data_IF_616351071330
#
_entry.id   IF_616351071330
#
_cell.length_a   1.000
_cell.length_b   1.000
_cell.length_c   1.000
_cell.angle_alpha   90.00
_cell.angle_beta   90.00
_cell.angle_gamma   90.00
#
_symmetry.space_group_name_H-M   'P 1'
#
loop_
_entity.id
_entity.type
_entity.pdbx_description
1 polymer ?
#
# COMPACT_ATOMS: atom_id res chain seq x y z
N UNK A 1 -14.69 -20.53 -18.78
CA UNK A 1 -13.89 -19.86 -18.25
C UNK A 1 -14.44 -19.38 -16.89
N UNK A 2 -13.83 -19.53 -15.34
CA UNK A 2 -13.97 -19.48 -14.03
C UNK A 2 -13.04 -19.02 -13.58
N UNK A 3 -12.67 -18.05 -12.89
CA UNK A 3 -11.96 -17.04 -12.10
C UNK A 3 -11.78 -17.56 -10.65
N UNK A 4 -11.08 -17.98 -9.91
CA UNK A 4 -10.87 -18.11 -8.63
C UNK A 4 -11.65 -16.90 -7.73
N UNK A 5 -11.98 -17.57 -6.28
CA UNK A 5 -11.88 -16.51 -5.35
C UNK A 5 -13.02 -15.47 -5.66
N UNK A 6 -13.90 -15.61 -6.63
CA UNK A 6 -15.18 -14.93 -6.81
C UNK A 6 -16.71 -14.84 -6.98
N UNK A 7 -16.55 -14.34 -7.06
CA UNK A 7 -18.28 -14.14 -7.47
C UNK A 7 -18.69 -13.76 -9.08
N UNK A 8 -18.64 -14.96 -9.63
CA UNK A 8 -19.67 -14.01 -11.37
C UNK A 8 -20.96 -14.57 -12.17
N UNK A 9 -21.50 -15.40 -10.80
CA UNK A 9 -23.02 -15.43 -11.13
C UNK A 9 -24.29 -14.00 -11.12
N UNK A 10 -24.30 -13.46 -11.66
CA UNK A 10 -25.53 -12.50 -11.82
C UNK A 10 -26.41 -12.51 -10.71
N UNK A 11 -27.07 -13.65 -10.43
CA UNK A 11 -28.17 -13.97 -9.24
C UNK A 11 -27.59 -13.94 -8.01
N UNK A 12 -26.46 -13.88 -8.11
CA UNK A 12 -25.38 -14.15 -6.77
C UNK A 12 -24.55 -12.40 -6.21
N UNK A 13 -24.41 -11.77 -7.40
CA UNK A 13 -23.82 -10.20 -7.31
C UNK A 13 -24.87 -9.74 -7.15
N UNK A 14 -26.24 -9.61 -7.18
CA UNK A 14 -27.89 -8.39 -7.40
C UNK A 14 -27.26 -9.27 -6.11
N UNK A 15 -27.84 -10.57 -4.89
CA UNK A 15 -27.88 -11.14 -3.63
C UNK A 15 -26.96 -10.05 -3.02
N UNK A 16 -25.54 -10.38 -3.09
CA UNK A 16 -25.05 -9.25 -2.58
C UNK A 16 -24.69 -8.06 -2.74
N UNK A 17 -25.78 -7.49 -3.19
CA UNK A 17 -26.04 -6.35 -3.46
C UNK A 17 -27.23 -5.63 -2.56
N UNK A 18 -28.43 -6.65 -2.68
CA UNK A 18 -29.65 -6.59 -2.39
C UNK A 18 -29.59 -6.93 -0.65
N UNK A 19 -28.55 -7.73 -0.38
CA UNK A 19 -28.37 -7.81 1.20
C UNK A 19 -27.29 -6.75 1.88
N UNK A 20 -26.85 -5.62 0.84
CA UNK A 20 -25.88 -5.18 1.43
C UNK A 20 -24.12 -5.15 1.91
N UNK A 21 -24.25 -6.19 1.14
CA UNK A 21 -23.14 -7.00 1.21
C UNK A 21 -21.72 -6.14 0.62
N UNK A 22 -22.11 -5.69 -0.41
CA UNK A 22 -21.42 -4.50 -1.12
C UNK A 22 -22.28 -3.58 -1.80
N UNK A 23 -21.62 -2.44 -1.95
CA UNK A 23 -22.25 -1.38 -2.19
C UNK A 23 -23.10 -1.26 -3.31
N UNK A 24 -22.89 -1.75 -4.75
CA UNK A 24 -23.31 -2.01 -5.69
C UNK A 24 -22.50 -2.86 -7.17
N UNK A 25 -22.82 -2.77 -7.69
CA UNK A 25 -22.29 -3.32 -9.02
C UNK A 25 -20.90 -3.16 -9.61
N UNK A 26 -20.65 -2.00 -9.23
CA UNK A 26 -19.18 -1.31 -8.63
C UNK A 26 -17.92 -1.65 -7.80
N UNK A 27 -18.82 -2.01 -6.86
CA UNK A 27 -17.62 -2.76 -5.55
C UNK A 27 -16.91 -3.03 -6.52
N UNK A 28 -15.08 -2.60 -5.22
CA UNK A 28 -14.52 -2.84 -6.19
C UNK A 28 -13.52 -4.46 -5.29
N UNK A 29 -14.54 -5.37 -4.90
CA UNK A 29 -14.56 -6.55 -4.42
C UNK A 29 -15.39 -7.69 -5.43
N UNK A 30 -15.94 -7.15 -6.38
CA UNK A 30 -16.25 -7.71 -7.50
C UNK A 30 -15.45 -7.46 -8.69
N UNK A 31 -15.67 -8.32 -9.74
CA UNK A 31 -14.86 -8.52 -11.01
C UNK A 31 -15.95 -8.18 -12.36
N UNK A 32 -16.81 -7.49 -11.60
CA UNK A 32 -17.79 -6.46 -13.06
C UNK A 32 -16.80 -5.34 -13.76
N UNK A 33 -16.46 -5.30 -14.95
CA UNK A 33 -15.70 -4.53 -15.21
C UNK A 33 -15.84 -3.07 -15.26
N UNK A 34 -17.00 -2.32 -14.17
CA UNK A 34 -17.30 -1.54 -13.56
C UNK A 34 -16.15 -1.44 -11.99
N UNK A 35 -16.31 -2.78 -11.51
CA UNK A 35 -15.70 -3.35 -10.57
C UNK A 35 -13.97 -2.82 -10.46
N UNK A 36 -13.99 -3.52 -11.63
CA UNK A 36 -12.54 -3.63 -11.48
C UNK A 36 -11.63 -2.39 -12.20
N UNK A 37 -12.63 -1.52 -12.78
CA UNK A 37 -11.79 -0.04 -13.62
C UNK A 37 -11.96 1.15 -11.97
N UNK A 38 -12.99 0.51 -10.80
CA UNK A 38 -12.73 1.38 -9.86
C UNK A 38 -12.12 0.85 -9.13
N UNK A 39 -11.44 -0.32 -8.80
CA UNK A 39 -10.47 -0.90 -8.49
C UNK A 39 -8.74 -0.38 -8.53
N UNK A 40 -9.13 -0.42 -10.03
CA UNK A 40 -7.75 0.16 -10.65
C UNK A 40 -7.13 -0.22 -11.76
N UNK A 41 -8.17 -1.60 -12.20
CA UNK A 41 -7.60 -2.44 -13.32
C UNK A 41 -7.73 -1.25 -14.42
N UNK A 42 -6.88 -1.58 -15.62
CA UNK A 42 -6.60 -0.80 -16.62
C UNK A 42 -6.68 -1.48 -18.22
N UNK A 43 -7.45 -0.95 -19.18
CA UNK A 43 -7.95 -2.25 -20.27
C UNK A 43 -6.85 -2.98 -20.67
N UNK A 44 -5.67 -2.58 -20.64
CA UNK A 44 -4.05 -2.77 -20.68
C UNK A 44 -4.05 -4.15 -20.17
N UNK A 45 -4.24 -3.96 -19.00
CA UNK A 45 -4.11 -5.16 -17.67
C UNK A 45 -5.40 -6.62 -18.25
N UNK A 46 -6.41 -5.83 -18.60
CA UNK A 46 -7.26 -6.97 -18.64
C UNK A 46 -6.92 -7.70 -19.87
N UNK A 47 -6.78 -7.14 -20.93
CA UNK A 47 -6.41 -7.76 -22.34
C UNK A 47 -5.25 -8.14 -22.23
N UNK A 48 -3.63 -8.14 -21.96
CA UNK A 48 -2.83 -9.07 -21.10
C UNK A 48 -3.48 -10.18 -20.26
N UNK A 49 -4.26 -10.09 -19.47
CA UNK A 49 -5.07 -11.27 -18.97
C UNK A 49 -5.52 -12.17 -19.79
N UNK A 50 -6.49 -11.63 -20.49
CA UNK A 50 -7.51 -12.26 -21.84
C UNK A 50 -6.19 -12.83 -22.92
N UNK A 51 -5.35 -12.42 -23.16
CA UNK A 51 -4.51 -12.80 -24.14
C UNK A 51 -3.51 -14.08 -23.62
N UNK A 52 -3.11 -13.86 -22.21
CA UNK A 52 -2.38 -15.07 -21.40
C UNK A 52 -3.30 -16.52 -20.93
N UNK A 53 -4.66 -16.06 -20.40
CA UNK A 53 -5.79 -17.32 -20.78
C UNK A 53 -6.06 -17.81 -22.14
N UNK A 54 -5.74 -16.98 -23.21
CA UNK A 54 -6.51 -17.79 -23.95
C UNK A 54 -8.32 -17.42 -24.26
N UNK A 55 -8.80 -17.62 -24.99
CA UNK A 55 -10.35 -17.98 -25.48
C UNK A 55 -10.13 -19.37 -25.85
N UNK A 56 -10.90 -20.06 -25.07
CA UNK A 56 -10.86 -21.69 -25.57
C UNK A 56 -12.66 -22.16 -24.76
N UNK A 57 -13.04 -23.24 -26.03
CA UNK A 57 -14.21 -23.61 -25.26
C UNK A 57 -13.98 -24.34 -23.88
N UNK A 58 -13.26 -25.15 -23.70
CA UNK A 58 -13.12 -25.96 -22.71
C UNK A 58 -13.20 -25.24 -21.32
N UNK A 59 -14.09 -25.49 -20.24
CA UNK A 59 -14.58 -25.18 -19.23
C UNK A 59 -12.99 -25.40 -18.44
N UNK A 60 -12.44 -24.22 -18.27
CA UNK A 60 -11.11 -24.23 -17.25
C UNK A 60 -11.19 -23.41 -16.16
N UNK A 61 -10.62 -23.15 -15.19
CA UNK A 61 -10.20 -22.00 -14.28
C UNK A 61 -8.74 -21.94 -14.13
N UNK A 62 -8.90 -20.41 -13.44
CA UNK A 62 -7.51 -19.61 -13.43
C UNK A 62 -7.95 -18.75 -12.73
N UNK A 63 -6.76 -18.96 -11.69
CA UNK A 63 -6.71 -18.05 -10.32
C UNK A 63 -6.53 -16.37 -10.47
N UNK A 64 -6.83 -15.83 -9.73
CA UNK A 64 -7.09 -14.67 -9.06
C UNK A 64 -6.21 -13.48 -9.33
N UNK A 65 -4.75 -14.77 -9.03
CA UNK A 65 -3.09 -13.67 -8.63
C UNK A 65 -3.22 -13.66 -10.51
N UNK A 66 -2.84 -14.64 -11.17
CA UNK A 66 -3.01 -14.25 -12.84
C UNK A 66 -3.42 -12.97 -13.25
N UNK A 67 -4.55 -12.63 -13.23
CA UNK A 67 -5.40 -11.42 -12.99
C UNK A 67 -4.42 -9.89 -12.69
N UNK A 68 -4.24 -9.93 -11.14
CA UNK A 68 -2.77 -9.34 -10.21
C UNK A 68 -1.37 -9.00 -11.08
N UNK A 69 -1.22 -10.74 -11.12
CA UNK A 69 0.15 -10.52 -12.07
C UNK A 69 0.03 -9.24 -13.45
N UNK A 70 -1.23 -9.35 -14.18
CA UNK A 70 -1.38 -8.40 -15.11
C UNK A 70 -1.65 -7.27 -15.02
N UNK A 71 -2.10 -6.93 -14.04
CA UNK A 71 -1.95 -5.19 -13.59
C UNK A 71 -0.68 -4.70 -13.45
N UNK A 72 0.20 -5.76 -12.55
CA UNK A 72 1.56 -5.57 -11.89
C UNK A 72 2.03 -5.09 -12.99
N UNK A 73 2.18 -6.02 -13.90
CA UNK A 73 3.18 -5.93 -15.05
C UNK A 73 2.65 -4.71 -16.00
N UNK A 74 1.55 -4.14 -15.81
CA UNK A 74 1.06 -2.64 -16.97
C UNK A 74 1.52 -1.61 -16.05
N UNK A 75 1.66 -2.23 -14.41
CA UNK A 75 1.65 -0.79 -13.48
C UNK A 75 2.93 -0.49 -13.60
N UNK A 76 4.30 -1.66 -13.50
CA UNK A 76 5.36 -1.29 -12.76
C UNK A 76 6.44 0.12 -13.86
N UNK A 77 5.69 0.16 -14.68
CA UNK A 77 6.52 1.24 -15.92
C UNK A 77 5.95 2.43 -15.82
N UNK A 78 4.87 2.52 -15.47
CA UNK A 78 3.75 3.46 -15.87
C UNK A 78 3.45 4.54 -14.54
N UNK A 79 3.52 4.28 -13.47
CA UNK A 79 3.08 4.77 -12.21
C UNK A 79 4.12 5.06 -11.47
N UNK A 80 3.92 6.49 -10.60
CA UNK A 80 4.81 6.91 -9.37
C UNK A 80 4.51 6.04 -8.35
N UNK A 81 6.42 5.66 -8.22
CA UNK A 81 6.11 5.21 -6.45
C UNK A 81 6.23 6.38 -5.38
N UNK A 82 5.21 6.13 -4.66
CA UNK A 82 4.95 7.42 -3.80
C UNK A 82 5.23 6.66 -2.08
N UNK A 83 5.76 7.75 -1.25
CA UNK A 83 6.05 7.02 0.19
C UNK A 83 4.64 6.99 0.62
N UNK A 84 4.02 6.25 1.31
CA UNK A 84 2.52 6.34 2.08
C UNK A 84 2.89 5.49 3.46
N UNK A 85 2.07 6.15 4.00
CA UNK A 85 2.66 5.15 6.13
C UNK A 85 0.35 4.92 6.29
N UNK A 86 0.36 3.67 6.16
CA UNK A 86 -1.29 2.80 6.25
C UNK A 86 -1.05 2.92 7.69
N UNK A 87 -0.59 2.43 8.51
CA UNK A 87 -0.75 2.54 10.07
C UNK A 87 0.44 3.25 10.99
N UNK A 88 0.35 4.53 10.86
CA UNK A 88 1.14 5.23 11.24
C UNK A 88 1.48 5.18 13.08
N UNK A 89 2.78 5.57 13.14
CA UNK A 89 3.54 5.34 13.90
C UNK A 89 4.08 6.90 14.45
N UNK A 90 4.49 7.65 15.01
CA UNK A 90 5.65 9.20 15.03
C UNK A 90 6.76 8.89 15.20
N UNK A 91 7.76 9.47 14.45
CA UNK A 91 9.18 9.46 15.05
C UNK A 91 9.78 10.26 14.83
N UNK A 92 10.09 10.84 16.01
CA UNK A 92 11.11 11.99 16.11
C UNK A 92 12.53 11.68 16.23
N UNK A 93 13.29 12.84 15.20
CA UNK A 93 14.64 12.74 15.56
C UNK A 93 15.24 13.83 16.48
N UNK A 94 15.48 12.99 17.47
CA UNK A 94 15.96 14.14 18.34
C UNK A 94 17.16 15.45 18.05
N UNK A 95 18.00 15.01 17.72
CA UNK A 95 19.08 15.81 16.96
C UNK A 95 19.01 16.39 15.57
N UNK A 96 17.89 16.92 14.98
CA UNK A 96 17.65 17.23 14.42
C UNK A 96 16.84 18.65 14.18
N UNK A 97 17.61 19.81 13.81
CA UNK A 97 16.95 21.04 13.97
C UNK A 97 15.46 21.56 13.92
N UNK A 98 14.47 21.73 14.34
CA UNK A 98 13.13 21.70 15.33
C UNK A 98 12.62 22.21 13.99
N UNK A 99 12.57 23.55 13.36
CA UNK A 99 12.12 24.15 12.17
C UNK A 99 12.56 23.71 10.79
N UNK A 100 13.59 23.00 10.41
CA UNK A 100 14.52 22.90 9.51
C UNK A 100 13.26 22.02 8.11
N UNK A 101 13.12 22.06 7.72
CA UNK A 101 12.79 21.41 6.35
C UNK A 101 13.78 21.23 5.26
N UNK A 102 14.07 20.13 5.18
CA UNK A 102 15.04 19.93 3.92
C UNK A 102 13.57 18.85 2.82
N UNK A 103 14.49 19.24 1.37
CA UNK A 103 13.68 18.44 0.09
C UNK A 103 14.73 17.40 -0.35
N UNK A 104 14.39 16.08 -0.24
CA UNK A 104 15.08 14.72 -0.97
C UNK A 104 14.56 14.89 -2.07
N UNK A 105 15.63 14.58 -2.98
CA UNK A 105 15.27 14.01 -4.30
C UNK A 105 14.92 12.40 -4.17
N UNK A 106 13.46 12.11 -4.99
CA UNK A 106 13.30 11.08 -4.81
C UNK A 106 12.60 10.83 -7.00
N UNK A 107 13.46 9.78 -6.93
CA UNK A 107 13.07 9.05 -8.24
C UNK A 107 11.44 8.75 -8.29
N UNK A 108 10.50 9.24 -9.06
CA UNK A 108 9.33 8.79 -9.46
C UNK A 108 9.20 7.21 -9.80
N UNK A 109 9.78 6.53 -10.44
CA UNK A 109 10.22 4.96 -10.88
C UNK A 109 11.32 4.73 -10.84
N UNK A 110 12.00 3.91 -10.32
CA UNK A 110 13.28 3.49 -10.07
C UNK A 110 13.37 2.80 -11.60
N UNK A 111 12.50 2.09 -11.71
CA UNK A 111 12.80 1.11 -13.79
C UNK A 111 12.50 2.04 -14.47
N UNK A 112 11.94 2.95 -14.26
CA UNK A 112 11.58 4.27 -15.63
C UNK A 112 12.32 5.27 -15.30
N UNK A 113 13.52 5.82 -15.32
CA UNK A 113 13.84 7.10 -15.19
C UNK A 113 13.80 7.99 -16.01
N UNK A 114 12.90 7.94 -17.17
CA UNK A 114 12.46 8.95 -18.12
C UNK A 114 11.30 10.11 -17.13
N UNK A 115 11.04 9.05 -16.29
CA UNK A 115 9.64 9.76 -15.25
C UNK A 115 10.19 10.66 -14.64
N UNK A 116 11.33 10.71 -14.04
CA UNK A 116 12.07 11.81 -13.02
C UNK A 116 12.29 11.79 -12.00
N UNK A 117 12.48 12.81 -11.13
CA UNK A 117 12.61 12.76 -10.02
C UNK A 117 11.50 14.07 -9.28
N UNK A 118 10.83 13.71 -7.94
CA UNK A 118 10.54 14.77 -7.01
C UNK A 118 10.67 15.17 -5.88
N UNK A 119 10.88 15.95 -5.10
CA UNK A 119 11.26 17.04 -4.22
C UNK A 119 10.66 16.15 -2.75
N UNK A 120 10.98 15.34 -1.99
CA UNK A 120 9.87 15.21 -0.84
C UNK A 120 10.02 15.72 0.12
N UNK A 121 9.62 17.10 0.79
CA UNK A 121 9.57 17.49 3.12
C UNK A 121 10.50 16.17 3.51
N UNK A 122 11.12 16.67 3.94
CA UNK A 122 12.01 15.63 5.27
C UNK A 122 12.27 16.83 6.52
N UNK A 123 11.64 16.64 7.90
CA UNK A 123 11.28 16.91 8.40
C UNK A 123 11.92 16.26 10.14
N UNK A 124 12.11 16.92 11.17
CA UNK A 124 12.14 16.22 12.13
C UNK A 124 11.28 15.42 13.00
N UNK A 125 9.95 15.41 12.49
CA UNK A 125 8.84 15.11 12.99
C UNK A 125 8.81 13.98 11.53
N UNK A 126 8.76 12.59 11.64
CA UNK A 126 7.90 12.01 10.79
C UNK A 126 6.90 10.85 11.08
N UNK A 127 6.15 10.20 10.31
CA UNK A 127 5.36 8.97 10.21
C UNK A 127 6.47 7.89 10.02
N UNK A 128 6.53 6.38 10.06
CA UNK A 128 6.67 4.78 9.87
C UNK A 128 5.87 4.31 10.00
N UNK A 129 5.67 3.00 9.56
CA UNK A 129 4.56 1.63 9.23
C UNK A 129 4.84 1.69 11.60
N UNK A 130 3.87 1.50 11.79
CA UNK A 130 3.96 0.71 12.84
C UNK A 130 4.72 -0.43 13.46
N UNK A 131 4.61 -1.51 11.71
CA UNK A 131 5.01 -2.94 11.74
C UNK A 131 6.88 -2.56 11.28
N UNK A 132 7.34 -1.53 10.83
CA UNK A 132 8.82 -1.39 10.98
C UNK A 132 9.50 -0.54 12.39
N UNK A 133 8.69 -1.05 13.49
CA UNK A 133 9.73 -0.74 14.57
C UNK A 133 9.21 -2.39 15.70
N UNK A 134 9.97 -2.70 16.49
CA UNK A 134 9.63 -4.05 17.43
C UNK A 134 10.73 -3.74 18.62
N UNK A 135 9.98 -3.19 19.66
CA UNK A 135 11.63 -3.27 21.15
C UNK A 135 11.79 -4.81 21.25
N UNK A 136 11.32 -5.74 20.66
CA UNK A 136 12.00 -7.09 21.19
C UNK A 136 11.67 -8.06 19.77
N UNK A 137 12.78 -7.65 18.86
CA UNK A 137 12.43 -7.96 17.71
C UNK A 137 13.05 -9.66 17.64
N UNK A 138 12.40 -10.55 16.93
CA UNK A 138 12.73 -11.74 16.38
C UNK A 138 14.13 -11.32 15.83
N UNK A 139 14.67 -13.15 15.26
CA UNK A 139 15.77 -13.48 14.90
C UNK A 139 15.85 -12.99 13.48
N UNK A 140 16.79 -12.40 12.92
CA UNK A 140 16.65 -11.68 11.25
C UNK A 140 15.63 -10.85 10.98
N UNK A 141 14.89 -9.63 12.09
CA UNK A 141 14.36 -8.40 11.84
C UNK A 141 15.72 -7.78 11.34
N UNK A 142 15.23 -6.88 10.24
CA UNK A 142 15.90 -5.97 10.03
C UNK A 142 15.90 -4.50 9.60
N UNK A 143 14.33 -4.33 10.45
CA UNK A 143 13.96 -2.90 10.56
C UNK A 143 14.07 -2.45 12.17
N UNK A 144 13.37 -1.66 12.50
CA UNK A 144 13.74 -0.39 13.26
C UNK A 144 13.50 -1.10 14.98
N UNK A 145 14.47 -1.44 15.89
CA UNK A 145 14.57 -1.29 17.44
C UNK A 145 15.39 -0.51 18.05
N UNK A 146 15.69 -0.39 19.20
CA UNK A 146 16.30 -0.05 20.47
C UNK A 146 17.83 -0.31 20.25
N UNK A 147 18.21 1.22 19.98
CA UNK A 147 19.60 0.86 19.42
C UNK A 147 20.30 0.32 17.94
N UNK A 148 19.31 -0.02 17.30
CA UNK A 148 19.56 -0.70 15.63
C UNK A 148 19.74 0.78 14.73
N UNK A 149 20.47 0.73 14.16
CA UNK A 149 20.87 1.47 12.80
C UNK A 149 19.92 1.11 11.63
N UNK A 150 19.02 2.22 10.92
CA UNK A 150 18.40 1.48 9.84
C UNK A 150 18.54 3.11 8.69
N UNK A 151 18.15 2.93 7.36
CA UNK A 151 18.15 3.62 6.22
C UNK A 151 16.84 4.56 6.55
N UNK A 152 16.51 5.81 6.20
CA UNK A 152 15.10 6.26 6.04
C UNK A 152 15.50 6.28 4.46
N UNK A 153 15.01 5.76 3.92
CA UNK A 153 14.62 5.91 2.24
C UNK A 153 14.95 7.33 1.45
N UNK A 154 16.16 7.36 0.88
CA UNK A 154 16.40 8.37 0.20
C UNK A 154 16.87 9.30 1.20
N UNK A 155 17.18 9.19 2.39
CA UNK A 155 16.99 10.67 3.18
C UNK A 155 18.42 10.01 4.08
N UNK A 156 18.17 9.96 5.57
CA UNK A 156 19.16 9.56 6.06
C UNK A 156 19.50 7.91 6.95
N UNK A 157 20.89 7.84 7.79
CA UNK A 157 20.57 6.68 8.40
C UNK A 157 19.88 7.45 9.75
N UNK A 158 19.32 6.57 10.40
CA UNK A 158 18.61 7.05 11.78
C UNK A 158 19.09 5.67 13.01
N UNK A 159 19.48 5.98 14.39
CA UNK A 159 19.64 4.67 15.31
C UNK A 159 18.11 5.38 16.58
N UNK A 160 17.86 4.16 16.69
CA UNK A 160 16.78 4.42 17.65
C UNK A 160 17.38 4.23 19.20
N UNK A 161 17.04 5.42 19.90
CA UNK A 161 17.55 5.61 21.25
C UNK A 161 16.43 5.20 21.89
N UNK A 162 15.18 5.38 22.08
CA UNK A 162 13.81 4.65 22.60
C UNK A 162 12.48 5.47 22.29
N UNK A 163 11.66 4.67 23.22
CA UNK A 163 10.00 5.26 22.69
C UNK A 163 9.41 5.55 23.94
N UNK A 164 8.22 6.62 23.30
CA UNK A 164 7.46 6.45 24.28
C UNK A 164 5.95 5.57 24.25
N UNK A 165 5.30 5.57 25.46
CA UNK A 165 4.34 4.47 25.59
C UNK A 165 3.42 5.64 26.19
N UNK A 166 1.91 5.35 25.77
CA UNK A 166 0.40 5.68 26.95
C UNK A 166 0.56 4.64 28.09
N UNK A 167 -0.51 5.36 28.41
CA UNK A 167 -0.69 4.10 30.11
C UNK A 167 -1.19 3.01 29.88
N UNK A 168 -1.75 2.63 28.48
CA UNK A 168 -1.55 0.87 28.25
C UNK A 168 -0.63 0.25 27.52
N UNK A 169 0.43 1.13 27.58
CA UNK A 169 1.60 0.60 27.02
C UNK A 169 2.13 0.71 25.50
N UNK A 170 0.95 0.95 24.96
CA UNK A 170 1.00 1.43 23.39
C UNK A 170 2.09 2.40 22.99
N UNK A 171 3.36 2.26 21.78
CA UNK A 171 3.74 2.90 21.27
C UNK A 171 3.38 4.12 20.79
N UNK A 172 3.69 5.67 21.43
CA UNK A 172 3.41 6.82 20.57
C UNK A 172 4.14 7.49 20.05
N UNK A 173 5.43 7.20 20.66
CA UNK A 173 6.40 8.02 19.74
C UNK A 173 8.15 6.95 19.72
N UNK A 174 8.33 7.22 18.47
CA UNK A 174 9.76 6.59 18.64
C UNK A 174 10.90 7.64 18.69
N UNK A 175 11.61 7.82 19.55
CA UNK A 175 12.71 8.77 19.35
C UNK A 175 14.24 8.14 18.57
N UNK A 176 14.78 8.87 17.72
CA UNK A 176 15.99 8.83 16.86
C UNK A 176 17.15 9.49 16.75
N UNK A 177 18.48 9.26 16.68
CA UNK A 177 19.08 10.22 16.35
C UNK A 177 19.78 9.97 14.92
N UNK A 178 20.14 11.05 14.16
CA UNK A 178 20.47 11.17 12.49
C UNK A 178 21.89 11.22 12.42
N UNK A 179 22.31 10.32 11.45
CA UNK A 179 24.07 10.85 10.97
C UNK A 179 24.06 11.57 9.90
N UNK A 180 24.06 12.88 9.77
CA UNK A 180 23.90 14.00 8.73
C UNK A 180 24.99 13.46 7.70
N UNK A 181 25.94 13.02 7.79
CA UNK A 181 27.00 12.77 7.01
C UNK A 181 26.52 11.64 5.59
N UNK A 182 24.98 10.76 6.38
CA UNK A 182 24.42 9.64 5.27
C UNK A 182 23.20 10.09 4.42
N UNK A 183 23.67 11.76 3.85
CA UNK A 183 22.38 12.56 3.18
C UNK A 183 22.61 11.31 1.84
N UNK A 184 20.83 11.16 1.24
CA UNK A 184 20.87 10.94 -0.19
C UNK A 184 20.60 9.40 -0.01
N UNK A 185 20.86 8.71 1.35
CA UNK A 185 20.63 7.25 1.40
C UNK A 185 22.03 6.34 0.39
N UNK A 186 22.76 7.09 -0.43
CA UNK A 186 23.86 6.53 -1.32
C UNK A 186 25.22 6.40 -0.18
N UNK A 187 25.63 6.29 1.03
CA UNK A 187 26.55 6.56 1.52
C UNK A 187 27.15 5.18 2.25
N UNK A 188 28.46 5.36 1.85
CA UNK A 188 29.21 4.02 1.11
C UNK A 188 30.04 3.28 2.63
N UNK A 189 29.72 4.77 3.58
CA UNK A 189 31.10 4.31 4.71
C UNK A 189 30.90 2.75 5.66
N UNK A 190 29.87 2.86 5.90
CA UNK A 190 28.90 1.65 6.26
C UNK A 190 27.65 1.10 5.90
N UNK A 191 27.64 -0.16 6.23
CA UNK A 191 26.45 -1.25 5.38
C UNK A 191 25.46 -1.23 6.61
N UNK A 192 24.12 -0.77 6.43
CA UNK A 192 22.88 -0.72 6.97
C UNK A 192 22.13 -1.57 6.23
N UNK A 193 21.57 -2.75 6.81
CA UNK A 193 20.42 -3.71 6.48
C UNK A 193 19.01 -3.44 5.99
N UNK A 194 18.69 -2.23 7.03
CA UNK A 194 17.08 -2.00 6.94
C UNK A 194 17.12 -0.66 6.31
N UNK A 195 15.95 -0.92 4.95
CA UNK A 195 15.57 0.67 4.47
C UNK A 195 14.22 0.53 4.91
N UNK A 196 13.50 1.75 5.72
CA UNK A 196 12.13 1.86 5.83
C UNK A 196 11.79 2.88 4.82
N UNK A 197 10.27 3.39 4.86
CA UNK A 197 10.04 4.20 4.28
C UNK A 197 9.34 5.33 5.39
N UNK A 198 9.05 6.48 4.66
CA UNK A 198 8.80 7.68 5.88
C UNK A 198 8.03 8.59 4.83
N UNK A 199 7.00 9.18 6.00
CA UNK A 199 6.17 10.31 5.25
C UNK A 199 6.74 11.78 7.40
N UNK A 200 7.02 13.04 6.26
CA UNK A 200 7.00 14.04 7.29
C UNK A 200 5.43 14.08 7.75
N UNK A 201 5.82 14.37 9.32
CA UNK A 201 4.31 14.76 10.16
C UNK A 201 4.04 16.00 10.26
N UNK A 202 4.60 17.09 9.56
CA UNK A 202 3.70 18.62 9.47
C UNK A 202 3.93 18.66 7.67
N UNK A 203 3.90 17.97 6.69
CA UNK A 203 4.12 18.07 5.69
C UNK A 203 3.39 17.27 4.75
N UNK A 204 2.55 16.32 5.31
CA UNK A 204 2.25 14.87 4.63
C UNK A 204 0.81 15.41 4.79
N UNK A 205 -0.05 14.37 4.10
CA UNK A 205 -1.77 14.41 3.77
C UNK A 205 -2.24 13.37 4.34
N UNK A 206 -3.40 13.74 4.77
CA UNK A 206 -4.50 12.60 5.32
C UNK A 206 -5.09 11.90 4.18
N UNK A 207 -4.99 10.75 4.00
CA UNK A 207 -5.84 10.01 3.34
C UNK A 207 -6.72 8.77 3.94
N UNK A 208 -8.10 8.09 3.32
CA UNK A 208 -8.43 6.79 3.46
C UNK A 208 -7.90 6.09 2.44
N UNK A 209 -7.59 4.59 2.74
CA UNK A 209 -7.39 3.64 1.81
C UNK A 209 -8.38 2.62 2.11
N UNK A 210 -8.44 1.58 1.61
CA UNK A 210 -9.41 0.74 1.30
C UNK A 210 -8.54 -0.69 0.78
N UNK A 211 -8.56 -1.58 1.51
CA UNK A 211 -7.62 -2.78 1.40
C UNK A 211 -8.85 -3.84 1.06
N UNK A 212 -8.32 -4.46 -0.37
CA UNK A 212 -9.56 -5.20 -0.55
C UNK A 212 -9.02 -6.88 -0.62
N UNK A 213 -9.92 -7.83 0.22
CA UNK A 213 -9.31 -8.96 -0.53
C UNK A 213 -10.68 -9.97 -0.78
N UNK A 214 -10.46 -11.05 -0.90
CA UNK A 214 -11.71 -12.04 -1.54
C UNK A 214 -12.62 -11.97 -0.83
N UNK A 215 -13.89 -11.56 -1.40
CA UNK A 215 -15.70 -11.75 -0.87
C UNK A 215 -16.06 -13.00 -0.64
N UNK A 216 -15.45 -14.23 -0.73
CA UNK A 216 -15.54 -15.54 -0.30
C UNK A 216 -14.47 -16.13 -0.25
N UNK A 217 -14.78 -17.12 0.86
CA UNK A 217 -13.70 -17.70 1.95
C UNK A 217 -13.93 -19.06 0.54
N UNK A 218 -12.95 -19.32 -0.30
CA UNK A 218 -12.84 -20.49 -0.78
C UNK A 218 -12.72 -21.95 -0.30
N UNK A 219 -11.60 -21.74 0.94
CA UNK A 219 -11.03 -23.21 1.67
C UNK A 219 -12.07 -23.49 2.56
N UNK A 220 -13.22 -22.60 2.90
CA UNK A 220 -14.49 -22.89 3.45
C UNK A 220 -15.35 -23.66 2.17
N UNK A 221 -15.36 -23.26 0.85
CA UNK A 221 -16.03 -23.63 -0.06
C UNK A 221 -17.19 -22.16 -0.07
N UNK A 222 -17.72 -21.69 -1.34
CA UNK A 222 -18.47 -20.32 -1.68
C UNK A 222 -19.42 -20.63 -1.44
N UNK A 223 -20.38 -22.09 -0.85
CA UNK A 223 -21.66 -21.56 -0.54
C UNK A 223 -21.84 -22.83 1.14
N UNK A 224 -22.20 -22.27 1.69
CA UNK A 224 -22.62 -22.92 3.21
C UNK A 224 -23.79 -24.06 2.64
N UNK A 225 -23.74 -25.30 3.16
CA UNK A 225 -24.65 -26.13 3.41
C UNK A 225 -26.37 -26.26 2.98
N UNK A 226 -26.87 -24.66 3.49
CA UNK A 226 -28.06 -24.12 3.31
C UNK A 226 -27.79 -23.09 2.05
N UNK A 227 -26.61 -23.10 1.23
CA UNK A 227 -27.13 -22.54 0.22
C UNK A 227 -26.45 -21.50 0.73
N UNK A 228 -26.76 -20.09 1.47
CA UNK A 228 -26.32 -19.23 1.49
C UNK A 228 -24.62 -19.30 1.22
N UNK A 229 -24.02 -17.56 0.51
CA UNK A 229 -22.67 -17.76 0.43
C UNK A 229 -21.84 -17.44 1.83
N UNK A 230 -20.87 -18.09 1.76
CA UNK A 230 -20.01 -18.01 2.71
C UNK A 230 -19.08 -16.77 2.66
N UNK A 231 -19.18 -15.36 3.22
CA UNK A 231 -18.77 -14.59 2.83
C UNK A 231 -17.93 -14.02 3.74
N UNK A 232 -16.62 -13.46 3.70
CA UNK A 232 -15.22 -13.33 4.14
C UNK A 232 -15.86 -11.65 4.81
N UNK A 233 -16.04 -11.76 6.11
CA UNK A 233 -16.07 -10.59 6.78
C UNK A 233 -14.97 -9.62 6.74
N UNK A 234 -13.95 -10.15 6.65
CA UNK A 234 -12.68 -9.36 5.91
C UNK A 234 -12.31 -9.13 5.14
N UNK A 235 -13.20 -8.72 4.10
CA UNK A 235 -12.75 -8.67 2.83
C UNK A 235 -12.72 -7.13 2.42
N UNK A 236 -13.07 -6.03 3.30
CA UNK A 236 -12.73 -4.86 3.06
C UNK A 236 -12.14 -4.41 4.29
N UNK A 237 -11.10 -3.51 4.67
CA UNK A 237 -10.73 -3.11 5.31
C UNK A 237 -9.96 -1.47 4.96
N UNK A 238 -10.70 -0.62 6.08
CA UNK A 238 -10.97 0.89 5.50
C UNK A 238 -9.64 1.54 6.83
N UNK A 239 -8.89 2.10 6.50
CA UNK A 239 -7.75 2.58 7.36
C UNK A 239 -8.26 4.05 6.75
N UNK A 240 -8.46 5.43 7.64
CA UNK A 240 -8.83 6.29 7.40
C UNK A 240 -8.02 7.10 8.36
N UNK A 241 -6.72 7.09 8.82
CA UNK A 241 -5.31 7.76 9.44
C UNK A 241 -3.87 7.52 8.66
N UNK A 242 -4.44 7.16 7.27
CA UNK A 242 -3.19 7.07 6.55
C UNK A 242 -2.28 8.86 6.41
N UNK A 243 -1.10 8.51 6.11
CA UNK A 243 -0.50 9.47 6.51
C UNK A 243 0.36 9.65 4.50
N UNK A 244 0.57 10.47 3.61
CA UNK A 244 1.18 10.12 2.35
C UNK A 244 1.56 11.43 2.05
N UNK A 245 2.72 11.25 0.95
CA UNK A 245 3.42 12.22 0.46
C UNK A 245 2.76 13.31 0.40
N UNK A 246 2.84 14.95 0.54
CA UNK A 246 2.15 15.98 -0.28
C UNK A 246 2.38 16.02 -1.64
N UNK A 247 2.53 15.66 -2.59
CA UNK A 247 2.36 15.81 -3.55
C UNK A 247 1.21 14.77 -4.19
N UNK A 248 0.61 13.97 -3.36
CA UNK A 248 -0.35 13.00 -3.57
C UNK A 248 -1.87 14.11 -3.41
N UNK A 249 -1.43 15.52 -3.17
CA UNK A 249 -2.72 16.04 -2.84
C UNK A 249 -3.21 16.31 -4.16
N UNK A 250 -2.49 16.50 -5.32
CA UNK A 250 -3.07 16.59 -6.28
C UNK A 250 -3.25 15.33 -7.34
N UNK A 251 -3.58 14.26 -6.82
CA UNK A 251 -4.04 13.29 -7.32
C UNK A 251 -5.75 13.14 -7.85
N UNK A 252 -6.02 12.80 -9.01
CA UNK A 252 -6.75 12.97 -9.53
C UNK A 252 -7.79 11.45 -9.31
N UNK A 253 -8.87 11.48 -9.62
CA UNK A 253 -9.70 9.98 -9.54
C UNK A 253 -9.85 9.41 -10.78
N UNK A 254 -9.21 7.83 -10.76
CA UNK A 254 -8.94 7.06 -11.57
C UNK A 254 -7.05 7.27 -11.64
N UNK A 255 -6.46 8.35 -10.96
CA UNK A 255 -4.93 8.23 -10.89
C UNK A 255 -4.33 6.69 -9.71
N UNK A 256 -3.28 6.02 -11.05
CA UNK A 256 -2.53 5.16 -9.96
C UNK A 256 -1.04 5.19 -9.86
N UNK A 257 -0.77 4.63 -8.63
CA UNK A 257 0.19 4.31 -7.91
C UNK A 257 1.19 3.16 -7.10
N UNK A 258 2.26 3.31 -7.16
CA UNK A 258 2.42 2.61 -6.44
C UNK A 258 2.64 2.91 -4.91
N UNK A 259 2.13 1.98 -3.91
CA UNK A 259 2.60 2.77 -2.46
C UNK A 259 3.66 1.73 -2.45
N UNK A 260 5.30 2.38 -1.97
CA UNK A 260 6.55 1.44 -1.76
C UNK A 260 5.67 0.77 -0.38
N UNK A 261 6.56 -0.63 -0.68
CA UNK A 261 6.17 -1.55 -0.39
C UNK A 261 4.83 -2.42 0.16
N UNK A 262 4.09 -1.33 -0.10
CA UNK A 262 2.52 -2.27 0.43
C UNK A 262 2.02 -2.70 -1.02
N UNK A 263 1.74 -1.74 -2.06
CA UNK A 263 1.14 -2.53 -3.58
C UNK A 263 0.87 -1.03 -4.51
N UNK A 264 -0.07 -1.78 -4.85
CA UNK A 264 -0.21 -1.17 -6.35
C UNK A 264 -2.09 -0.02 -5.78
N UNK A 265 -2.10 1.17 -6.02
CA UNK A 265 -3.48 1.91 -5.47
C UNK A 265 -3.91 2.86 -6.55
N UNK A 266 -5.65 2.64 -6.38
CA UNK A 266 -6.14 3.94 -7.58
C UNK A 266 -7.09 4.61 -6.55
N UNK A 267 -6.88 6.02 -7.04
CA UNK A 267 -7.60 7.14 -6.25
C UNK A 267 -8.98 6.53 -6.80
N UNK A 268 -9.94 6.29 -5.91
CA UNK A 268 -11.15 6.22 -5.99
C UNK A 268 -12.20 7.78 -6.74
N UNK A 269 -12.98 6.91 -7.88
CA UNK A 269 -13.84 8.06 -8.56
C UNK A 269 -15.26 8.25 -8.08
N UNK A 270 -15.82 7.65 -6.66
CA UNK A 270 -16.72 7.97 -6.57
C UNK A 270 -17.11 8.40 -5.03
N UNK A 271 -15.81 8.28 -4.66
CA UNK A 271 -15.88 8.71 -2.71
C UNK A 271 -14.81 9.84 -2.45
N UNK A 272 -13.76 9.63 -3.36
CA UNK A 272 -12.74 10.90 -3.44
C UNK A 272 -13.47 11.96 -4.56
N UNK A 273 -14.08 13.38 -2.81
CA UNK A 273 -14.64 14.30 -3.23
C UNK A 273 -13.84 15.32 -2.34
N UNK A 274 -14.03 16.77 -3.16
CA UNK A 274 -13.37 17.78 -2.26
C UNK A 274 -11.96 17.36 -1.79
N UNK A 275 -11.80 17.74 -0.45
CA UNK A 275 -10.69 17.47 -0.25
C UNK A 275 -10.73 15.84 0.48
N UNK A 276 -11.58 15.16 0.74
CA UNK A 276 -11.19 13.74 1.02
C UNK A 276 -10.58 12.97 -0.18
N UNK A 277 -9.22 12.18 -0.30
CA UNK A 277 -8.77 11.63 -1.07
C UNK A 277 -9.22 10.04 -0.60
N UNK A 278 -9.44 9.28 -1.10
CA UNK A 278 -9.82 7.60 -0.90
C UNK A 278 -9.09 7.08 -1.87
N UNK A 279 -7.95 6.20 -1.54
CA UNK A 279 -7.41 4.93 -2.26
C UNK A 279 -7.94 3.53 -2.25
N UNK A 280 -8.01 3.32 -3.51
CA UNK A 280 -8.42 1.84 -3.30
C UNK A 280 -7.29 0.44 -3.69
N UNK A 281 -7.00 -0.36 -3.20
CA UNK A 281 -6.03 -0.76 -3.91
C UNK A 281 -6.28 -2.06 -4.69
N UNK A 282 -5.52 -2.15 -5.33
CA UNK A 282 -5.09 -2.61 -7.17
C UNK A 282 -4.70 -4.21 -6.31
N UNK A 283 -3.70 -3.92 -6.16
CA UNK A 283 -3.12 -5.21 -5.54
C UNK A 283 -2.51 -4.88 -4.26
N UNK A 284 -2.03 -5.95 -3.30
CA UNK A 284 -1.27 -5.63 -2.45
C UNK A 284 0.19 -6.65 -2.64
N UNK A 285 1.11 -6.46 -1.89
CA UNK A 285 2.39 -7.16 -2.04
C UNK A 285 2.14 -8.29 -0.16
N UNK A 286 2.36 -9.59 -1.00
CA UNK A 286 3.02 -10.29 0.43
C UNK A 286 4.32 -9.65 1.39
N UNK A 287 4.14 -9.70 2.45
CA UNK A 287 4.90 -9.76 3.37
C UNK A 287 6.56 -10.20 2.74
N UNK A 288 6.82 -11.41 2.40
CA UNK A 288 7.34 -11.94 1.51
C UNK A 288 8.30 -11.03 0.14
N UNK A 289 7.09 -10.67 -0.46
CA UNK A 289 7.51 -9.66 -1.31
C UNK A 289 7.76 -7.80 -1.22
N UNK A 290 7.93 -7.50 0.07
CA UNK A 290 8.17 -6.02 0.67
C UNK A 290 9.19 -6.00 0.56
N UNK A 291 10.17 -7.37 1.29
CA UNK A 291 11.52 -7.01 2.22
C UNK A 291 12.63 -6.96 0.64
N UNK A 292 12.26 -7.99 0.06
CA UNK A 292 12.69 -7.98 -1.43
C UNK A 292 13.12 -6.46 -2.04
N UNK A 293 12.14 -5.45 -2.30
CA UNK A 293 12.39 -4.73 -2.88
C UNK A 293 12.46 -3.30 -2.40
N UNK A 294 12.77 -3.14 -0.81
CA UNK A 294 13.34 -1.84 -0.63
C UNK A 294 14.96 -1.43 -0.14
#
# INVERSE_FOLDING_TARGET
LYLTNVVTGKRYIKKLVEDGVVDGWDDPRLVSIAALRRRGFTPESIKMFVDLVGVTKAQGSVEYPMLEYCIREDLKLKVKRMMAILDPVKLVIDNYPEDQVEYMDVANNQENPEMGTRKVPFTKELYIEREDFMEEPPKKYFRMFPGNEVRLMNAYYVTCTGVDKDENGNITCIHCTYDPETKGGNFTGRKVKGTIHWVSASRGINAEVRLYDNIVDEEKGVYNEDGSMNINPNSLTILKNCVLEPELANARPEDRFQFVRNGYFCVDNKDSKGNVLVFNSCLLYTSDAADDKA
#
